data_IF_130940469866
#
_entry.id   IF_130940469866
#
_cell.length_a   1.000
_cell.length_b   1.000
_cell.length_c   1.000
_cell.angle_alpha   90.00
_cell.angle_beta   90.00
_cell.angle_gamma   90.00
#
_symmetry.space_group_name_H-M   'P 1'
#
loop_
_entity.id
_entity.type
_entity.pdbx_description
1 polymer ?
#
# COMPACT_ATOMS: atom_id res chain seq x y z
N UNK A 1 13.91 39.76 47.83
CA UNK A 1 13.37 39.89 46.48
C UNK A 1 13.52 38.32 45.62
N UNK A 2 12.54 37.57 46.07
CA UNK A 2 13.13 35.68 45.87
C UNK A 2 11.54 35.61 44.93
N UNK A 3 10.21 36.29 45.32
CA UNK A 3 9.60 35.51 44.77
C UNK A 3 8.95 36.26 43.34
N UNK A 4 9.48 37.05 42.70
CA UNK A 4 9.28 37.19 41.22
C UNK A 4 9.92 36.53 40.16
N UNK A 5 11.32 35.95 41.21
CA UNK A 5 12.21 34.83 39.72
C UNK A 5 11.83 33.59 39.60
N UNK A 6 11.09 33.11 41.00
CA UNK A 6 10.15 32.19 40.99
C UNK A 6 9.12 31.78 40.29
N UNK A 7 8.59 32.54 39.54
CA UNK A 7 7.12 33.29 38.89
C UNK A 7 7.72 33.38 37.62
N UNK A 8 8.53 33.82 37.02
CA UNK A 8 9.34 34.04 36.09
C UNK A 8 9.91 32.48 35.31
N UNK A 9 10.58 31.63 36.15
CA UNK A 9 10.98 30.52 36.31
C UNK A 9 10.01 29.36 35.69
N UNK A 10 8.85 29.01 36.49
CA UNK A 10 7.66 28.80 36.48
C UNK A 10 6.75 28.87 34.75
N UNK A 11 6.79 29.86 34.54
CA UNK A 11 6.34 30.43 33.13
C UNK A 11 7.02 30.20 32.00
N UNK A 12 8.60 30.11 32.40
CA UNK A 12 9.47 29.79 31.54
C UNK A 12 9.30 27.68 31.16
N UNK A 13 9.27 27.25 32.24
CA UNK A 13 8.98 25.67 32.25
C UNK A 13 7.79 25.73 31.15
N UNK A 14 6.70 26.22 31.97
CA UNK A 14 5.26 25.62 31.16
C UNK A 14 5.95 26.60 29.60
N UNK A 15 5.96 27.21 29.29
CA UNK A 15 6.12 27.41 27.66
C UNK A 15 7.00 26.40 27.01
N UNK A 16 7.92 26.31 28.11
CA UNK A 16 9.05 25.18 27.04
C UNK A 16 8.05 23.93 26.86
N UNK A 17 7.19 23.23 28.11
CA UNK A 17 6.66 22.00 27.87
C UNK A 17 5.49 21.90 26.79
N UNK A 18 5.75 23.41 26.86
CA UNK A 18 4.45 23.11 25.59
C UNK A 18 4.67 23.21 24.10
N UNK A 19 5.93 23.47 23.93
CA UNK A 19 6.43 23.68 22.94
C UNK A 19 6.50 22.19 22.58
N UNK A 20 7.25 21.56 23.35
CA UNK A 20 7.58 20.11 23.15
C UNK A 20 6.27 19.35 23.12
N UNK A 21 5.29 19.73 23.90
CA UNK A 21 4.35 18.78 23.14
C UNK A 21 3.68 18.90 22.04
N UNK A 22 3.42 20.36 21.43
CA UNK A 22 2.87 20.74 20.24
C UNK A 22 3.85 20.01 19.35
N UNK A 23 5.02 19.72 19.32
CA UNK A 23 5.96 19.15 18.26
C UNK A 23 5.43 17.56 18.45
N UNK A 24 5.49 16.91 19.59
CA UNK A 24 5.21 15.57 20.07
C UNK A 24 4.08 14.93 18.85
N UNK A 25 3.13 16.02 18.97
CA UNK A 25 1.55 15.64 18.85
C UNK A 25 1.42 16.01 17.10
N UNK A 26 2.38 16.67 16.65
CA UNK A 26 2.29 16.95 15.26
C UNK A 26 3.22 15.90 14.30
N UNK A 27 4.17 15.28 15.55
CA UNK A 27 4.99 14.24 15.00
C UNK A 27 4.56 12.92 14.83
N UNK A 28 3.46 12.80 15.97
CA UNK A 28 2.71 11.67 15.95
C UNK A 28 1.73 11.40 14.83
N UNK A 29 0.59 12.45 14.79
CA UNK A 29 0.28 12.55 13.58
C UNK A 29 0.60 12.39 12.27
N UNK A 30 1.80 12.91 12.42
CA UNK A 30 2.53 12.61 10.63
C UNK A 30 2.89 11.36 10.92
N UNK A 31 3.23 10.74 11.56
CA UNK A 31 3.52 9.39 11.59
C UNK A 31 2.25 8.46 12.01
N UNK A 32 1.62 8.70 12.23
CA UNK A 32 0.37 7.69 12.24
C UNK A 32 -0.65 7.54 10.52
N UNK A 33 -0.67 9.11 10.00
CA UNK A 33 -1.23 9.04 8.80
C UNK A 33 -0.30 8.26 7.98
N UNK A 34 0.94 8.10 7.81
CA UNK A 34 2.07 7.35 7.48
C UNK A 34 1.88 5.76 7.64
N UNK A 35 1.43 5.84 8.64
CA UNK A 35 1.00 3.95 8.71
C UNK A 35 0.16 3.41 8.16
N UNK A 36 -1.37 4.29 8.52
CA UNK A 36 -2.81 4.26 7.48
C UNK A 36 -2.35 3.92 6.29
N UNK A 37 -1.48 4.95 5.78
CA UNK A 37 -1.27 4.49 3.92
C UNK A 37 -0.60 3.28 3.33
N UNK A 38 0.95 2.94 4.34
CA UNK A 38 1.54 1.49 4.39
C UNK A 38 0.63 0.79 4.94
N UNK A 39 -0.46 0.26 5.38
CA UNK A 39 -1.18 -0.27 5.88
C UNK A 39 -2.90 -0.54 4.31
N UNK A 40 -3.26 0.39 3.94
CA UNK A 40 -3.66 0.58 2.71
C UNK A 40 -3.13 -0.20 1.34
N UNK A 41 -2.28 0.64 1.27
CA UNK A 41 -1.23 -0.23 0.42
C UNK A 41 -0.30 -1.35 0.43
N UNK A 42 -0.22 -2.25 1.59
CA UNK A 42 -0.04 -3.46 1.78
C UNK A 42 -1.56 -4.92 1.62
N UNK A 43 -2.65 -3.93 1.75
CA UNK A 43 -3.80 -4.59 1.49
C UNK A 43 -3.79 -5.01 -0.33
N UNK A 44 -3.55 -3.36 -1.00
CA UNK A 44 -4.20 -3.51 -2.34
C UNK A 44 -2.84 -4.48 -2.94
N UNK A 45 -1.84 -4.23 -2.46
CA UNK A 45 -1.01 -5.60 -2.98
C UNK A 45 -1.02 -6.60 -2.40
N UNK A 46 -1.76 -7.13 -1.89
CA UNK A 46 -1.84 -8.51 -1.57
C UNK A 46 -3.05 -8.91 -1.63
N UNK A 47 -4.17 -8.02 -2.33
CA UNK A 47 -5.24 -8.64 -2.94
C UNK A 47 -4.90 -8.70 -4.24
N UNK A 48 -3.86 -7.64 -5.22
CA UNK A 48 -3.49 -7.93 -6.31
C UNK A 48 -2.49 -9.30 -6.38
N UNK A 49 -2.09 -9.96 -5.86
CA UNK A 49 -1.31 -11.13 -5.66
C UNK A 49 -2.08 -12.34 -5.72
N UNK A 50 -2.97 -12.21 -4.85
CA UNK A 50 -3.75 -13.34 -4.54
C UNK A 50 -4.76 -13.23 -5.60
N UNK A 51 -4.96 -12.05 -6.61
CA UNK A 51 -5.85 -12.42 -7.52
C UNK A 51 -4.35 -12.84 -9.19
N UNK A 52 -4.11 -12.36 -8.82
CA UNK A 52 -2.51 -12.68 -9.47
C UNK A 52 -2.28 -14.62 -9.43
N UNK A 53 -2.18 -15.08 -8.31
CA UNK A 53 -1.94 -16.70 -8.28
C UNK A 53 -2.75 -17.35 -8.57
N UNK A 54 -4.59 -16.85 -8.35
CA UNK A 54 -5.17 -16.92 -8.90
C UNK A 54 -5.77 -17.06 -10.07
N UNK A 55 -5.36 -16.52 -11.53
CA UNK A 55 -5.39 -16.50 -12.55
C UNK A 55 -4.05 -17.31 -13.00
N UNK A 56 -2.70 -17.29 -12.61
CA UNK A 56 -1.41 -17.98 -12.69
C UNK A 56 -2.31 -19.38 -12.77
N UNK A 57 -2.83 -20.04 -11.70
CA UNK A 57 -3.45 -21.23 -10.75
C UNK A 57 -4.38 -21.98 -11.85
N UNK A 58 -5.32 -20.90 -12.29
CA UNK A 58 -6.57 -21.13 -13.63
C UNK A 58 -6.04 -21.04 -14.69
N UNK A 59 -5.07 -20.47 -15.42
CA UNK A 59 -4.31 -20.53 -16.82
C UNK A 59 -3.67 -22.13 -16.82
N UNK A 60 -3.17 -22.68 -15.76
CA UNK A 60 -2.36 -23.40 -16.06
C UNK A 60 -3.10 -24.83 -15.69
N UNK A 61 -4.21 -24.60 -15.30
CA UNK A 61 -5.24 -25.78 -15.08
C UNK A 61 -6.08 -26.13 -16.12
N UNK A 62 -6.85 -24.44 -16.27
CA UNK A 62 -8.30 -25.03 -17.45
C UNK A 62 -7.88 -24.08 -18.90
N UNK A 63 -6.55 -23.22 -19.12
CA UNK A 63 -6.31 -22.98 -20.30
C UNK A 63 -7.14 -21.22 -20.94
N UNK A 64 -8.07 -21.06 -19.70
CA UNK A 64 -9.07 -20.32 -19.67
C UNK A 64 -9.14 -19.30 -18.89
N UNK A 65 -9.54 -18.08 -19.02
CA UNK A 65 -9.09 -17.01 -18.04
C UNK A 65 -10.51 -16.49 -18.03
N UNK A 66 -10.99 -15.63 -16.87
CA UNK A 66 -12.06 -15.05 -16.41
C UNK A 66 -12.05 -13.90 -15.40
N UNK A 67 -12.66 -13.36 -15.79
CA UNK A 67 -12.13 -12.02 -14.98
C UNK A 67 -12.48 -10.29 -15.75
N UNK A 68 -12.35 -9.43 -14.50
CA UNK A 68 -11.98 -7.80 -15.07
C UNK A 68 -10.41 -7.39 -15.20
N UNK A 69 -10.01 -7.82 -16.20
CA UNK A 69 -8.35 -7.60 -16.15
C UNK A 69 -8.37 -7.53 -17.70
N UNK A 70 -7.31 -6.55 -18.34
CA UNK A 70 -7.05 -6.50 -19.46
C UNK A 70 -5.66 -7.66 -20.29
N UNK A 71 -6.38 -8.36 -21.37
CA UNK A 71 -5.30 -9.33 -21.66
C UNK A 71 -4.96 -8.76 -22.92
N UNK A 72 -4.03 -8.89 -23.39
CA UNK A 72 -3.30 -8.93 -24.97
C UNK A 72 -2.12 -10.32 -25.03
N UNK A 73 -2.70 -10.83 -26.06
CA UNK A 73 -1.76 -12.37 -26.90
C UNK A 73 -0.89 -11.58 -27.61
N UNK A 74 0.47 -12.12 -27.16
CA UNK A 74 1.58 -11.90 -27.95
C UNK A 74 2.29 -12.64 -28.48
N UNK A 75 1.19 -13.49 -29.43
CA UNK A 75 2.25 -14.94 -30.39
C UNK A 75 2.36 -15.35 -29.41
N UNK A 76 1.63 -16.24 -28.39
CA UNK A 76 1.70 -17.62 -27.45
C UNK A 76 2.07 -17.09 -25.93
N UNK A 77 2.29 -16.11 -25.88
CA UNK A 77 2.43 -15.46 -24.36
C UNK A 77 0.99 -14.64 -24.10
N UNK A 78 0.18 -14.68 -23.22
CA UNK A 78 -0.89 -14.37 -22.53
C UNK A 78 -0.29 -12.99 -21.79
N UNK A 79 -0.05 -11.80 -21.91
CA UNK A 79 0.20 -10.45 -21.58
C UNK A 79 -1.04 -9.45 -20.44
N UNK A 80 -1.36 -10.33 -18.99
CA UNK A 80 -2.22 -10.21 -18.11
C UNK A 80 -2.15 -8.71 -17.42
N UNK A 81 -2.86 -7.71 -17.16
CA UNK A 81 -2.99 -6.70 -16.99
C UNK A 81 -4.00 -6.62 -15.02
N UNK A 82 -3.66 -6.49 -14.12
CA UNK A 82 -4.65 -6.22 -12.80
C UNK A 82 -4.58 -4.96 -12.62
N UNK A 83 -5.39 -4.32 -12.48
CA UNK A 83 -5.19 -2.95 -11.91
C UNK A 83 -6.09 -2.97 -11.05
N UNK A 84 -5.50 -2.01 -9.61
CA UNK A 84 -6.22 -1.90 -8.53
C UNK A 84 -5.68 -0.61 -8.13
N UNK A 85 -6.83 0.28 -7.33
CA UNK A 85 -6.90 0.96 -6.41
C UNK A 85 -6.94 1.26 -5.36
N UNK A 86 -6.16 1.85 -4.34
CA UNK A 86 -6.29 2.02 -2.64
C UNK A 86 -7.86 3.41 -2.62
N UNK A 87 -8.15 3.19 -1.62
CA UNK A 87 -9.05 4.04 -0.70
C UNK A 87 -8.65 5.37 -1.17
N UNK A 88 -7.24 6.00 -1.35
CA UNK A 88 -6.95 6.96 -1.27
C UNK A 88 -6.73 7.35 -3.07
N UNK A 89 -7.07 6.77 -4.31
CA UNK A 89 -6.91 6.62 -5.60
C UNK A 89 -5.67 6.42 -6.13
N UNK A 90 -4.76 6.18 -5.57
CA UNK A 90 -3.48 5.41 -6.16
C UNK A 90 -3.75 4.19 -6.88
N UNK A 91 -3.23 4.17 -7.83
CA UNK A 91 -3.71 2.81 -8.84
C UNK A 91 -2.35 1.96 -8.95
N UNK A 92 -2.40 0.65 -8.84
CA UNK A 92 -1.93 0.10 -8.74
C UNK A 92 -1.22 -1.03 -9.34
N UNK A 93 -0.80 -1.69 -10.11
CA UNK A 93 -0.74 -2.73 -11.09
C UNK A 93 0.16 -3.46 -11.14
N UNK A 94 -0.41 -4.99 -11.49
CA UNK A 94 0.37 -6.05 -11.63
C UNK A 94 0.51 -6.37 -13.22
N UNK A 95 1.35 -6.56 -13.80
CA UNK A 95 1.79 -7.40 -15.04
C UNK A 95 2.12 -9.02 -15.22
N UNK A 96 1.35 -9.97 -15.78
CA UNK A 96 1.21 -10.89 -15.72
C UNK A 96 1.54 -11.65 -17.02
N UNK A 97 2.78 -12.40 -17.22
CA UNK A 97 3.36 -12.84 -18.63
C UNK A 97 2.92 -14.53 -19.15
N UNK A 98 2.03 -15.05 -18.92
CA UNK A 98 1.81 -16.40 -18.96
C UNK A 98 1.74 -16.93 -20.67
N UNK A 99 2.68 -17.51 -20.63
CA UNK A 99 3.52 -19.21 -21.64
C UNK A 99 2.63 -19.91 -22.03
N UNK A 100 1.91 -20.32 -22.92
CA UNK A 100 1.05 -21.36 -22.86
C UNK A 100 2.01 -23.06 -22.46
N UNK A 101 1.48 -23.86 -21.86
CA UNK A 101 2.19 -24.51 -21.40
C UNK A 101 2.37 -25.75 -22.65
N UNK A 102 3.58 -26.04 -22.52
CA UNK A 102 3.93 -26.94 -23.85
C UNK A 102 4.16 -28.53 -22.92
N UNK A 103 3.22 -29.23 -22.88
CA UNK A 103 3.56 -30.77 -22.87
C UNK A 103 2.10 -31.00 -23.69
N UNK A 104 2.36 -31.24 -24.84
CA UNK A 104 1.10 -31.61 -25.68
C UNK A 104 1.69 -33.63 -25.01
N UNK A 105 0.20 -34.50 -24.94
CA UNK A 105 0.08 -35.89 -25.06
C UNK A 105 -0.89 -36.33 -26.04
N UNK A 106 -0.48 -36.66 -27.05
CA UNK A 106 -0.98 -37.37 -28.11
C UNK A 106 -2.22 -38.38 -27.58
#
# INVERSE_FOLDING_TARGET
MRKGYFLLESIISIFLISIILISLVSGISSISKSIHNLKSKEKVMEDLRNDAEYLIGTYYKTGVLTGNFDEENMGGVKKIILKKEDDRGNNYEIILYLKEKGIYTD
#
